data_IF_114096544225
#
_entry.id   IF_114096544225
#
_cell.length_a   1.000
_cell.length_b   1.000
_cell.length_c   1.000
_cell.angle_alpha   90.00
_cell.angle_beta   90.00
_cell.angle_gamma   90.00
#
_symmetry.space_group_name_H-M   'P 1'
#
loop_
_entity.id
_entity.type
_entity.pdbx_description
1 polymer ?
#
# COMPACT_ATOMS: atom_id res chain seq x y z
N UNK A 1 2.61 -20.31 13.63
CA UNK A 1 1.37 -20.02 13.36
C UNK A 1 1.41 -18.97 12.57
N UNK A 2 0.41 -19.17 11.08
CA UNK A 2 0.07 -18.51 9.99
C UNK A 2 -0.37 -17.07 10.29
N UNK A 3 -0.69 -16.71 11.60
CA UNK A 3 -1.10 -15.44 11.78
C UNK A 3 -0.37 -14.66 13.04
N UNK A 4 1.05 -15.05 12.37
CA UNK A 4 2.09 -14.30 13.06
C UNK A 4 1.89 -12.52 12.72
N UNK A 5 2.19 -12.06 13.93
CA UNK A 5 1.96 -10.75 13.22
C UNK A 5 2.83 -9.97 12.77
N UNK A 6 2.87 -9.41 11.91
CA UNK A 6 3.81 -8.94 10.38
C UNK A 6 3.52 -7.73 10.32
N UNK A 7 5.15 -6.56 10.67
CA UNK A 7 5.09 -5.18 10.30
C UNK A 7 6.33 -4.70 9.60
N UNK A 8 5.66 -3.98 8.89
CA UNK A 8 6.68 -3.24 7.55
C UNK A 8 7.07 -1.73 8.06
N UNK A 9 8.00 -2.21 7.66
CA UNK A 9 8.97 -0.75 7.89
C UNK A 9 8.31 0.19 6.07
N UNK A 10 8.44 1.22 6.24
CA UNK A 10 8.68 2.09 5.28
C UNK A 10 9.96 3.44 5.21
N UNK A 11 10.77 3.56 4.94
CA UNK A 11 11.62 4.05 5.47
C UNK A 11 11.83 5.43 4.04
N UNK A 12 11.44 6.92 4.09
CA UNK A 12 11.32 7.42 2.91
C UNK A 12 13.29 8.29 3.06
N UNK A 13 13.23 8.94 1.56
CA UNK A 13 14.76 9.13 1.40
C UNK A 13 15.22 10.09 2.46
N UNK A 14 14.50 10.80 2.98
CA UNK A 14 14.90 11.80 3.90
C UNK A 14 15.20 10.80 5.67
N UNK A 15 14.91 9.81 5.52
CA UNK A 15 14.95 9.05 6.85
C UNK A 15 13.59 8.76 7.45
N UNK A 16 12.38 9.82 7.24
CA UNK A 16 11.58 9.56 7.62
C UNK A 16 10.70 7.76 7.78
N UNK A 17 10.03 7.54 8.43
CA UNK A 17 9.77 5.98 9.01
C UNK A 17 8.28 5.95 9.07
N UNK A 18 7.59 5.54 8.03
CA UNK A 18 6.07 4.72 8.45
C UNK A 18 5.98 3.04 9.11
N UNK A 19 5.37 2.91 9.79
CA UNK A 19 5.15 1.50 10.27
C UNK A 19 3.85 1.00 10.22
N UNK A 20 3.74 -0.32 9.93
CA UNK A 20 2.45 -0.40 9.35
C UNK A 20 2.18 -2.14 9.73
N UNK A 21 1.09 -2.13 10.40
CA UNK A 21 0.53 -4.00 10.15
C UNK A 21 0.13 -4.49 9.40
N UNK A 22 0.63 -5.78 9.10
CA UNK A 22 -0.05 -6.64 7.93
C UNK A 22 -1.14 -7.79 8.93
N UNK A 23 -2.30 -7.94 8.25
CA UNK A 23 -3.31 -8.36 8.44
C UNK A 23 -3.78 -10.05 7.90
N UNK A 24 -2.81 -10.87 7.79
CA UNK A 24 -2.81 -12.30 7.05
C UNK A 24 -4.13 -12.48 7.09
N UNK A 25 -5.12 -12.34 8.34
CA UNK A 25 -6.03 -13.21 8.56
C UNK A 25 -7.59 -12.32 7.58
N UNK A 26 -7.24 -11.54 7.22
CA UNK A 26 -7.95 -10.32 6.49
C UNK A 26 -7.72 -10.62 4.65
N UNK A 27 -6.59 -10.92 4.48
CA UNK A 27 -6.39 -11.22 3.04
C UNK A 27 -4.75 -11.50 2.93
N UNK A 28 -5.13 -13.27 3.27
CA UNK A 28 -3.82 -13.90 3.15
C UNK A 28 -2.86 -14.04 2.17
N UNK A 29 -3.67 -14.00 0.64
CA UNK A 29 -2.74 -13.82 -0.46
C UNK A 29 -1.97 -12.86 -0.55
N UNK A 30 -2.61 -11.53 -0.49
CA UNK A 30 -2.33 -10.07 -0.53
C UNK A 30 -1.20 -9.91 0.35
N UNK A 31 -0.62 -10.69 1.53
CA UNK A 31 -0.48 -10.08 2.78
C UNK A 31 0.99 -11.03 2.21
N UNK A 32 0.92 -12.05 1.83
CA UNK A 32 2.07 -13.21 1.73
C UNK A 32 2.84 -12.72 0.44
N UNK A 33 2.45 -12.18 -0.37
CA UNK A 33 2.89 -11.68 -1.92
C UNK A 33 3.52 -10.40 -1.46
N UNK A 34 2.80 -9.19 -0.76
CA UNK A 34 3.26 -8.26 -0.26
C UNK A 34 4.59 -8.11 0.48
N UNK A 35 4.66 -9.53 1.18
CA UNK A 35 5.99 -9.64 2.57
C UNK A 35 6.88 -10.43 1.43
N UNK A 36 6.40 -10.89 0.15
CA UNK A 36 7.21 -11.80 -0.76
C UNK A 36 8.29 -10.54 -1.59
N UNK A 37 7.66 -9.56 -1.88
CA UNK A 37 7.97 -8.57 -2.43
C UNK A 37 8.55 -7.68 -1.61
N UNK A 38 8.52 -7.17 -0.45
CA UNK A 38 9.35 -6.90 0.57
C UNK A 38 10.72 -7.35 0.46
N UNK A 39 10.41 -8.80 0.92
CA UNK A 39 11.78 -9.69 1.31
C UNK A 39 12.44 -9.72 -0.36
N UNK A 40 12.11 -9.38 -1.68
CA UNK A 40 13.19 -9.66 -2.84
C UNK A 40 13.76 -8.14 -3.12
N UNK A 41 13.34 -7.17 -2.19
CA UNK A 41 14.21 -5.74 -2.58
C UNK A 41 13.08 -5.22 -3.80
N UNK A 42 12.05 -5.88 -4.11
CA UNK A 42 11.20 -5.07 -5.12
C UNK A 42 11.25 -4.16 -4.94
N UNK A 43 10.44 -3.24 -3.71
CA UNK A 43 10.12 -1.88 -3.36
C UNK A 43 11.26 -0.65 -3.14
N UNK A 44 12.62 -1.58 -3.16
CA UNK A 44 13.73 -0.78 -2.70
C UNK A 44 13.85 0.65 -4.02
N UNK A 45 13.72 1.88 -3.64
CA UNK A 45 14.04 2.81 -4.71
C UNK A 45 12.69 3.12 -5.51
N UNK A 46 11.67 2.54 -4.78
CA UNK A 46 10.24 3.16 -5.63
C UNK A 46 9.80 3.85 -4.86
N UNK A 47 8.73 4.80 -5.65
CA UNK A 47 8.52 6.46 -4.85
C UNK A 47 6.32 6.20 -4.61
N UNK A 48 6.35 7.56 -4.38
CA UNK A 48 4.91 7.29 -4.32
C UNK A 48 4.23 7.98 -5.83
N UNK A 49 4.41 7.44 -6.38
CA UNK A 49 4.20 8.21 -7.41
C UNK A 49 2.62 8.81 -8.10
N UNK A 50 1.59 8.49 -7.16
CA UNK A 50 0.16 9.30 -7.22
C UNK A 50 -0.21 10.08 -5.92
N UNK A 51 -0.09 10.60 -5.42
CA UNK A 51 -0.69 11.81 -4.38
C UNK A 51 -1.97 12.33 -4.42
N UNK A 52 -2.63 12.34 -3.32
CA UNK A 52 -4.00 12.91 -3.54
C UNK A 52 -4.22 13.05 -1.88
N UNK A 53 -4.17 14.52 -1.35
CA UNK A 53 -4.29 15.29 -0.16
C UNK A 53 -6.11 14.42 -0.04
N UNK A 54 -6.27 14.34 1.42
CA UNK A 54 -7.92 14.23 1.09
C UNK A 54 -8.30 12.63 0.79
N UNK A 55 -7.10 11.41 0.12
CA UNK A 55 -7.59 10.51 0.01
C UNK A 55 -6.23 9.64 -0.43
N UNK A 56 -5.37 9.26 -0.75
CA UNK A 56 -4.48 8.44 -0.40
C UNK A 56 -3.09 8.66 -1.25
N UNK A 57 -2.10 7.87 -0.97
CA UNK A 57 -0.63 8.06 -1.51
C UNK A 57 -1.09 6.43 -2.30
N UNK A 58 -0.55 6.30 -2.95
CA UNK A 58 -0.04 5.46 -4.25
C UNK A 58 1.27 5.00 -4.18
N UNK A 59 2.12 4.14 -4.29
CA UNK A 59 2.94 3.56 -4.49
C UNK A 59 3.30 2.04 -4.86
N UNK A 60 4.24 1.38 -4.93
CA UNK A 60 4.68 0.41 -5.36
C UNK A 60 4.90 -0.45 -6.97
N UNK A 61 5.18 1.12 -7.52
CA UNK A 61 5.37 0.30 -8.87
C UNK A 61 6.88 0.86 -9.29
N UNK A 62 7.59 -0.11 -9.64
CA UNK A 62 8.88 -0.32 -10.10
C UNK A 62 9.45 1.13 -11.36
N UNK A 63 8.05 1.53 -11.83
CA UNK A 63 8.42 2.19 -13.02
C UNK A 63 7.99 3.21 -12.75
N UNK A 64 7.17 3.43 -11.80
CA UNK A 64 7.00 4.78 -10.80
C UNK A 64 6.06 5.36 -12.33
N UNK A 65 4.96 4.91 -13.26
CA UNK A 65 4.33 5.35 -14.10
C UNK A 65 3.27 5.40 -13.94
N UNK A 66 2.18 4.18 -12.99
CA UNK A 66 1.33 3.75 -12.80
C UNK A 66 1.02 2.26 -13.28
N UNK A 67 2.17 1.99 -14.49
CA UNK A 67 1.45 0.74 -15.25
C UNK A 67 1.96 -0.34 -15.40
N UNK A 68 3.70 -0.10 -14.12
CA UNK A 68 4.15 -1.37 -13.76
C UNK A 68 3.86 -2.44 -12.85
N UNK A 69 4.71 -3.56 -12.73
CA UNK A 69 4.22 -3.97 -11.37
C UNK A 69 5.23 -5.15 -11.45
N UNK A 70 5.11 -6.49 -10.62
CA UNK A 70 5.66 -7.54 -10.63
C UNK A 70 5.98 -8.56 -11.85
N UNK A 71 5.07 -8.64 -13.01
CA UNK A 71 5.08 -9.18 -14.12
C UNK A 71 4.13 -10.58 -13.75
N UNK A 72 2.92 -9.99 -12.69
CA UNK A 72 2.04 -11.23 -12.34
C UNK A 72 0.88 -10.63 -11.75
N UNK A 73 -0.28 -11.05 -11.96
CA UNK A 73 -1.26 -10.44 -10.77
C UNK A 73 -1.74 -11.46 -9.86
N UNK A 74 -2.63 -11.30 -8.84
CA UNK A 74 -3.29 -12.06 -7.50
C UNK A 74 -4.78 -11.93 -8.14
N UNK A 75 -5.49 -12.82 -6.98
CA UNK A 75 -6.92 -12.63 -6.82
C UNK A 75 -7.30 -11.98 -5.72
N UNK A 76 -8.14 -10.43 -6.25
CA UNK A 76 -8.69 -9.53 -5.74
C UNK A 76 -9.58 -10.32 -4.28
N UNK A 77 -9.23 -10.02 -3.10
CA UNK A 77 -9.62 -10.92 -1.50
C UNK A 77 -10.33 -9.54 -1.44
N UNK A 78 -11.30 -9.16 -2.27
CA UNK A 78 -12.05 -8.08 -1.53
C UNK A 78 -13.70 -8.75 -1.42
N UNK A 79 -14.52 -8.06 -1.03
CA UNK A 79 -16.08 -8.71 -0.69
C UNK A 79 -16.49 -8.49 -2.45
N UNK A 80 -16.40 -7.74 -3.15
CA UNK A 80 -17.15 -7.78 -4.14
C UNK A 80 -16.49 -8.67 -5.60
N UNK A 81 -15.53 -9.28 -4.97
CA UNK A 81 -15.12 -10.38 -5.49
C UNK A 81 -15.09 -11.85 -5.01
N UNK A 82 -16.01 -11.78 -3.76
CA UNK A 82 -16.79 -12.78 -3.76
C UNK A 82 -15.88 -13.86 -2.21
N UNK A 83 -14.63 -12.91 -2.09
CA UNK A 83 -13.87 -12.90 -0.64
C UNK A 83 -14.21 -12.13 0.78
N UNK A 84 -14.62 -12.52 1.49
CA UNK A 84 -14.66 -11.25 2.74
C UNK A 84 -13.69 -10.34 3.26
N UNK A 85 -13.95 -9.52 3.11
CA UNK A 85 -12.73 -8.87 3.61
C UNK A 85 -13.78 -7.33 4.05
N UNK A 86 -13.84 -7.03 5.17
CA UNK A 86 -14.37 -6.35 6.24
C UNK A 86 -13.78 -5.10 6.80
N UNK A 87 -12.43 -4.82 6.32
CA UNK A 87 -11.20 -3.94 6.42
C UNK A 87 -11.91 -2.41 6.20
N UNK A 88 -12.24 -1.59 6.70
CA UNK A 88 -13.22 -0.08 6.37
C UNK A 88 -11.45 0.22 5.86
N UNK A 89 -11.89 1.28 4.70
CA UNK A 89 -10.82 2.46 4.04
C UNK A 89 -10.65 3.81 5.26
N UNK A 90 -10.54 2.92 6.08
CA UNK A 90 -9.88 4.38 6.91
C UNK A 90 -8.63 5.09 7.03
N UNK A 91 -7.85 6.03 7.83
CA UNK A 91 -6.76 7.09 7.70
C UNK A 91 -5.88 5.59 7.86
N UNK A 92 -4.67 5.79 7.46
CA UNK A 92 -4.06 4.48 7.48
C UNK A 92 -4.02 3.19 7.14
N UNK A 93 -5.04 3.00 6.54
CA UNK A 93 -4.91 1.46 6.18
C UNK A 93 -4.39 1.39 4.60
N UNK A 94 -3.32 0.40 4.56
CA UNK A 94 -3.06 -0.20 3.48
C UNK A 94 -3.96 -0.96 2.40
N UNK A 95 -4.13 -0.57 1.38
CA UNK A 95 -4.76 -1.29 0.24
C UNK A 95 -4.36 -1.42 -1.33
N UNK A 96 -4.35 -2.43 -1.78
CA UNK A 96 -4.26 -2.49 -2.89
C UNK A 96 -4.71 -2.05 -4.10
N UNK A 97 -3.76 -1.46 -4.80
CA UNK A 97 -4.10 -1.19 -6.38
C UNK A 97 -4.60 -1.90 -7.24
N UNK A 98 -5.48 -1.96 -8.02
CA UNK A 98 -5.52 -2.33 -9.57
C UNK A 98 -6.36 -1.58 -10.10
N UNK A 99 -6.26 -2.46 -11.77
CA UNK A 99 -7.03 -1.69 -12.76
C UNK A 99 -8.72 -1.71 -12.48
N UNK A 100 -9.86 -1.68 -13.49
CA UNK A 100 -10.97 -1.97 -13.15
C UNK A 100 -11.61 -3.76 -13.17
N UNK A 101 -10.67 -4.58 -13.73
CA UNK A 101 -10.82 -6.13 -13.46
C UNK A 101 -9.81 -6.73 -12.43
N UNK A 102 -11.03 -7.24 -11.49
CA UNK A 102 -11.17 -7.83 -10.14
C UNK A 102 -9.77 -8.25 -9.71
N UNK A 103 -9.19 -9.04 -10.67
CA UNK A 103 -7.93 -9.99 -10.04
C UNK A 103 -6.60 -9.48 -11.10
N UNK A 104 -6.56 -8.04 -11.04
CA UNK A 104 -5.48 -7.36 -11.37
C UNK A 104 -4.60 -6.82 -10.54
N UNK A 105 -4.60 -6.89 -9.08
CA UNK A 105 -3.14 -6.18 -8.48
C UNK A 105 -1.70 -6.86 -8.17
N UNK A 106 -0.62 -6.29 -8.40
CA UNK A 106 0.38 -6.95 -8.85
C UNK A 106 1.14 -6.40 -7.31
N UNK A 107 1.47 -5.37 -7.48
CA UNK A 107 2.79 -4.85 -6.61
C UNK A 107 2.13 -3.29 -6.13
N UNK A 108 1.53 -2.53 -6.77
CA UNK A 108 0.98 -1.11 -6.39
C UNK A 108 0.17 -1.20 -5.19
N UNK A 109 0.09 -0.66 -4.09
CA UNK A 109 -0.59 -0.07 -3.04
C UNK A 109 -0.66 1.37 -2.96
N UNK A 110 -1.91 1.27 -1.58
CA UNK A 110 -1.82 2.59 -1.54
C UNK A 110 -1.94 3.08 -0.05
N UNK A 111 -1.85 3.89 0.76
CA UNK A 111 -1.84 4.06 2.35
C UNK A 111 -3.22 5.15 2.11
N UNK A 112 -4.11 4.64 3.14
CA UNK A 112 -5.24 6.17 3.39
C UNK A 112 -4.96 7.29 3.73
N UNK A 113 -4.86 8.57 3.43
CA UNK A 113 -5.14 9.32 4.20
C UNK A 113 -6.16 10.18 4.74
N UNK A 114 -7.03 10.27 4.03
CA UNK A 114 -8.39 10.56 5.00
C UNK A 114 -9.61 8.77 4.54
N UNK A 115 -10.67 8.83 5.30
CA UNK A 115 -11.25 7.73 5.12
C UNK A 115 -12.28 7.59 3.37
N UNK A 116 -12.19 6.76 3.05
CA UNK A 116 -12.93 6.63 1.58
C UNK A 116 -13.90 5.51 1.69
N UNK A 117 -15.43 5.43 2.11
CA UNK A 117 -16.15 4.20 2.60
C UNK A 117 -16.10 3.76 0.81
N UNK A 118 -16.49 4.79 -0.42
CA UNK A 118 -16.80 3.96 -1.33
C UNK A 118 -15.64 2.83 -1.89
N UNK A 119 -14.51 2.76 -1.02
CA UNK A 119 -13.66 1.88 -1.27
C UNK A 119 -13.70 0.24 -0.80
N UNK A 120 -14.88 0.40 0.23
CA UNK A 120 -15.22 -0.34 1.46
C UNK A 120 -15.93 -1.98 0.68
N UNK A 121 -15.21 -2.83 0.17
CA UNK A 121 -15.38 -4.26 -0.45
C UNK A 121 -15.51 -4.24 -1.73
N UNK A 122 -14.51 -2.97 -2.22
CA UNK A 122 -14.26 -3.18 -3.70
C UNK A 122 -12.64 -3.33 -3.66
N UNK A 123 -11.87 -3.38 -2.89
CA UNK A 123 -10.48 -3.27 -3.01
C UNK A 123 -9.44 -3.43 -1.62
N UNK A 124 -9.07 -4.55 -2.02
CA UNK A 124 -8.41 -5.56 -1.14
C UNK A 124 -7.19 -4.58 0.12
N UNK A 125 -8.17 -4.17 1.38
CA UNK A 125 -7.22 -4.05 2.29
C UNK A 125 -7.07 -5.15 2.73
N UNK A 126 -5.41 -4.91 3.55
CA UNK A 126 -4.52 -5.89 4.25
C UNK A 126 -3.90 -5.42 5.33
N UNK A 127 -3.87 -4.26 5.69
CA UNK A 127 -2.75 -3.64 6.53
C UNK A 127 -3.85 -2.16 6.90
N UNK A 128 -2.58 -1.68 8.32
CA UNK A 128 -2.67 -0.51 8.60
C UNK A 128 -1.18 0.21 9.27
N UNK A 129 -1.30 1.62 9.54
CA UNK A 129 -0.39 2.20 9.67
C UNK A 129 -0.41 2.01 11.09
N UNK A 130 0.88 2.13 11.79
CA UNK A 130 0.89 1.99 13.15
C UNK A 130 1.73 3.38 14.39
N UNK A 131 2.48 3.57 13.26
CA UNK A 131 3.42 4.50 13.71
C UNK A 131 3.61 4.95 12.39
N UNK A 132 4.21 6.76 12.16
CA UNK A 132 4.17 7.56 11.45
C UNK A 132 3.44 7.87 10.41
N UNK A 133 2.35 8.33 10.96
CA UNK A 133 0.71 8.93 10.39
C UNK A 133 1.21 10.12 10.54
N UNK A 134 1.82 10.96 11.06
CA UNK A 134 2.30 12.28 10.92
C UNK A 134 3.18 12.51 9.48
N UNK A 135 4.02 11.33 8.99
CA UNK A 135 4.88 11.12 7.88
C UNK A 135 3.88 11.01 6.89
N UNK A 136 2.64 10.52 7.02
CA UNK A 136 1.60 10.24 5.71
C UNK A 136 1.26 11.72 5.68
N UNK A 137 0.61 12.06 6.59
CA UNK A 137 0.28 13.84 6.08
C UNK A 137 1.24 14.60 5.60
N UNK A 138 2.43 14.41 5.78
CA UNK A 138 3.50 15.36 5.32
C UNK A 138 3.89 14.74 4.08
N UNK A 139 3.63 13.94 3.45
CA UNK A 139 3.44 13.60 1.91
C UNK A 139 2.45 13.85 1.82
N UNK A 140 1.23 13.70 1.94
CA UNK A 140 -0.03 14.18 1.23
C UNK A 140 -0.28 15.21 0.93
N UNK A 141 0.59 16.38 1.86
CA UNK A 141 0.57 18.19 1.92
C UNK A 141 1.62 18.18 0.58
N UNK A 142 2.40 17.23 0.19
CA UNK A 142 3.84 17.55 -0.96
C UNK A 142 2.62 18.29 -2.29
N UNK A 143 3.28 18.90 -2.91
CA UNK A 143 3.01 19.61 -4.20
C UNK A 143 3.18 18.70 -5.41
N UNK A 144 1.89 18.44 -5.96
CA UNK A 144 1.42 17.74 -7.11
C UNK A 144 1.65 18.32 -8.30
N UNK A 145 1.40 18.01 -9.84
CA UNK A 145 1.09 18.28 -10.58
C UNK A 145 -0.24 17.98 -11.21
N UNK A 146 -0.36 18.52 -12.54
CA UNK A 146 -2.18 18.05 -12.43
C UNK A 146 -2.30 16.30 -12.87
N UNK A 147 -1.40 15.56 -12.53
CA UNK A 147 -1.79 14.17 -12.97
C UNK A 147 -1.53 13.52 -11.53
N UNK A 148 -1.60 14.42 -10.22
CA UNK A 148 -0.80 13.91 -9.16
C UNK A 148 0.10 13.33 -8.54
N UNK A 149 1.09 13.64 -9.44
CA UNK A 149 2.71 13.09 -9.16
C UNK A 149 2.94 13.94 -8.52
N UNK A 150 4.01 13.93 -7.27
CA UNK A 150 4.49 14.45 -6.10
C UNK A 150 5.52 15.26 -7.84
N UNK A 151 5.73 16.50 -7.33
CA UNK A 151 6.96 17.78 -8.13
C UNK A 151 8.50 17.19 -7.65
N UNK A 152 8.69 17.09 -6.18
CA UNK A 152 9.65 16.33 -5.75
C UNK A 152 9.60 14.92 -5.69
N UNK A 153 10.53 14.27 -5.95
CA UNK A 153 10.71 12.57 -5.40
C UNK A 153 11.30 12.01 -4.51
N UNK A 154 10.29 11.35 -3.81
CA UNK A 154 11.03 11.12 -2.49
C UNK A 154 10.51 9.12 -2.79
N UNK A 155 11.75 8.71 -2.50
CA UNK A 155 11.96 7.09 -2.86
C UNK A 155 11.40 6.29 -1.18
N UNK A 156 11.27 5.88 -1.34
CA UNK A 156 10.63 4.42 -0.36
C UNK A 156 11.60 3.46 -0.10
N UNK A 157 12.14 3.04 0.64
CA UNK A 157 12.77 1.59 1.07
C UNK A 157 11.99 0.96 2.02
N UNK A 158 11.90 -0.35 1.71
CA UNK A 158 10.67 -0.93 2.64
C UNK A 158 11.80 -2.11 3.32
N UNK A 159 11.38 -2.36 4.74
CA UNK A 159 12.33 -3.25 5.14
C UNK A 159 11.37 -4.43 6.10
N UNK A 160 10.85 -5.90 6.25
CA UNK A 160 10.54 -5.98 7.06
C UNK A 160 10.91 -6.84 8.42
N UNK A 161 11.11 -6.36 9.41
CA UNK A 161 10.84 -6.98 10.85
C UNK A 161 9.55 -7.60 11.31
N UNK A 162 9.86 -8.82 11.29
CA UNK A 162 8.66 -10.31 11.84
C UNK A 162 8.91 -9.83 13.30
N UNK A 163 7.65 -9.68 14.09
CA UNK A 163 7.28 -9.40 15.31
C UNK A 163 6.76 -10.96 15.63
N UNK A 164 7.28 -11.81 16.25
CA UNK A 164 6.78 -13.18 16.89
C UNK A 164 5.57 -12.65 17.80
#
# INVERSE_FOLDING_TARGET
DVYKRQVVTIEMENGSVIKAELYPQVAPNTVNNFISLVKKGFYDGVIFHRVISGFMLQGGDPDGTGMGGPGYSIKGEFTQNGFQNDLKHEPGVLSMARTMMPNSAGSQFFIMHEAAPHLDGAYAAFGKVTEGMDVVNAIAAVPTNYNDRPLAVSYTHLTLPTIA
#
